data_IF_476096070026
#
_entry.id   IF_476096070026
#
_cell.length_a   1.000
_cell.length_b   1.000
_cell.length_c   1.000
_cell.angle_alpha   90.00
_cell.angle_beta   90.00
_cell.angle_gamma   90.00
#
_symmetry.space_group_name_H-M   'P 1'
#
loop_
_entity.id
_entity.type
_entity.pdbx_description
1 polymer ?
#
# COMPACT_ATOMS: atom_id res chain seq x y z
N UNK A 1 12.51 0.79 26.96
CA UNK A 1 11.99 -0.68 25.90
C UNK A 1 12.38 -1.55 27.32
N UNK A 2 10.99 -2.17 27.56
CA UNK A 2 10.89 -3.06 28.82
C UNK A 2 10.43 -4.78 27.79
N UNK A 3 11.66 -5.23 28.42
CA UNK A 3 11.20 -6.63 27.24
C UNK A 3 11.00 -7.58 28.39
N UNK A 4 9.78 -8.31 27.89
CA UNK A 4 9.53 -9.67 28.82
C UNK A 4 9.28 -11.08 28.14
N UNK A 5 9.27 -11.93 28.88
CA UNK A 5 9.15 -13.79 28.45
C UNK A 5 7.68 -14.26 29.18
N UNK A 6 6.57 -14.35 28.52
CA UNK A 6 5.40 -15.27 28.94
C UNK A 6 5.50 -16.58 28.38
N UNK A 7 4.98 -17.06 29.19
CA UNK A 7 5.27 -18.86 29.02
C UNK A 7 3.54 -19.17 28.91
N UNK A 8 2.82 -20.03 28.71
CA UNK A 8 1.44 -20.47 28.17
C UNK A 8 1.22 -21.55 27.84
N UNK A 9 -0.25 -22.90 27.80
CA UNK A 9 -0.55 -23.73 27.16
C UNK A 9 -0.59 -23.68 25.51
N UNK A 10 -1.36 -22.53 25.59
CA UNK A 10 -1.56 -21.87 24.27
C UNK A 10 -0.94 -20.67 23.72
N UNK A 11 -1.38 -20.13 22.04
CA UNK A 11 -0.57 -18.64 22.25
C UNK A 11 -1.81 -17.82 22.36
N UNK A 12 -3.11 -18.26 22.43
CA UNK A 12 -4.22 -17.32 22.38
C UNK A 12 -3.64 -16.86 24.43
N UNK A 13 -3.45 -18.12 25.65
CA UNK A 13 -3.37 -17.67 26.97
C UNK A 13 -1.84 -16.99 26.52
N UNK A 14 -0.74 -17.14 26.01
CA UNK A 14 -0.05 -16.28 26.21
C UNK A 14 -0.37 -14.76 25.96
N UNK A 15 -0.72 -14.74 24.78
CA UNK A 15 -1.33 -12.90 24.64
C UNK A 15 -1.82 -12.51 25.66
N UNK A 16 -3.00 -13.28 26.07
CA UNK A 16 -4.02 -12.88 27.41
C UNK A 16 -2.78 -12.42 27.85
N UNK A 17 -1.83 -12.80 28.78
CA UNK A 17 -0.67 -13.07 29.53
C UNK A 17 -0.07 -11.52 29.14
N UNK A 18 0.51 -10.91 27.72
CA UNK A 18 1.10 -9.94 27.53
C UNK A 18 0.28 -9.10 27.77
N UNK A 19 -0.84 -8.86 27.12
CA UNK A 19 -2.16 -7.80 27.55
C UNK A 19 -1.97 -7.63 28.62
N UNK A 20 -2.52 -8.27 29.25
CA UNK A 20 -2.04 -7.93 30.88
C UNK A 20 -1.53 -7.23 31.62
N UNK A 21 -0.13 -7.96 31.31
CA UNK A 21 1.12 -7.03 31.94
C UNK A 21 1.98 -5.53 31.03
N UNK A 22 1.63 -6.09 29.82
CA UNK A 22 2.45 -4.79 28.75
C UNK A 22 1.24 -3.92 28.00
N UNK A 23 0.11 -4.45 28.46
CA UNK A 23 -1.04 -3.31 27.55
C UNK A 23 -0.68 -4.13 26.19
N UNK A 24 -1.84 -2.77 25.57
CA UNK A 24 -2.31 -3.14 24.09
C UNK A 24 -1.28 -2.82 23.07
N UNK A 25 -0.74 -1.87 23.55
CA UNK A 25 1.13 -1.30 22.78
C UNK A 25 2.24 -2.23 22.58
N UNK A 26 1.70 -3.48 23.18
CA UNK A 26 3.30 -4.13 23.33
C UNK A 26 3.23 -5.14 22.04
N UNK A 27 4.72 -5.20 21.42
CA UNK A 27 5.12 -5.57 20.63
C UNK A 27 5.37 -7.71 20.53
N UNK A 28 5.14 -8.06 19.92
CA UNK A 28 5.79 -9.55 20.14
C UNK A 28 6.83 -9.50 19.45
N UNK A 29 8.32 -10.01 19.91
CA UNK A 29 9.34 -9.93 19.43
C UNK A 29 9.71 -11.44 19.30
N UNK A 30 9.24 -12.26 19.74
CA UNK A 30 9.65 -13.53 19.27
C UNK A 30 8.49 -14.95 19.90
N UNK A 31 8.11 -15.40 19.35
CA UNK A 31 7.63 -16.69 19.51
C UNK A 31 7.91 -18.11 19.35
N UNK A 32 7.89 -19.38 20.34
CA UNK A 32 8.25 -20.55 20.32
C UNK A 32 7.99 -21.79 20.86
N UNK A 33 7.69 -22.66 20.21
CA UNK A 33 7.06 -23.74 21.17
C UNK A 33 8.31 -24.01 21.76
N UNK A 34 8.18 -24.62 23.16
CA UNK A 34 9.18 -25.27 24.11
C UNK A 34 8.28 -26.21 24.79
N UNK A 35 9.07 -27.69 24.82
CA UNK A 35 8.76 -28.77 25.61
C UNK A 35 8.44 -28.45 26.94
N UNK A 36 8.15 -28.77 27.51
CA UNK A 36 8.86 -28.52 29.23
C UNK A 36 8.31 -29.97 29.67
N UNK A 37 9.29 -30.45 30.58
CA UNK A 37 9.24 -31.93 30.83
C UNK A 37 10.61 -32.25 31.57
N UNK A 38 10.12 -32.60 32.92
CA UNK A 38 11.26 -32.85 33.50
C UNK A 38 11.02 -35.02 33.26
N UNK A 39 12.52 -35.68 32.52
CA UNK A 39 12.62 -37.21 32.18
C UNK A 39 11.04 -37.27 31.55
N UNK A 40 11.25 -37.41 30.42
CA UNK A 40 10.80 -38.12 29.46
C UNK A 40 9.44 -39.04 29.46
N UNK A 41 8.51 -38.52 30.41
CA UNK A 41 6.93 -39.11 30.28
C UNK A 41 5.74 -38.15 30.08
N UNK A 42 5.70 -37.05 30.87
CA UNK A 42 4.67 -35.76 30.87
C UNK A 42 5.28 -34.47 30.09
N UNK A 43 5.77 -34.70 28.95
CA UNK A 43 6.30 -33.56 28.27
C UNK A 43 4.98 -32.87 27.67
N UNK A 44 4.67 -31.76 28.38
CA UNK A 44 3.83 -30.70 27.99
C UNK A 44 4.27 -29.41 27.15
N UNK A 45 3.69 -29.57 25.58
CA UNK A 45 4.04 -28.14 24.90
C UNK A 45 3.38 -27.18 25.11
N UNK A 46 4.37 -26.37 25.41
CA UNK A 46 4.08 -25.01 25.60
C UNK A 46 4.74 -24.07 24.88
N UNK A 47 3.46 -22.82 24.78
CA UNK A 47 4.54 -21.36 23.58
C UNK A 47 5.47 -20.41 24.70
N UNK A 48 6.18 -20.36 24.55
CA UNK A 48 7.19 -18.98 24.91
C UNK A 48 7.11 -18.24 24.32
N UNK A 49 6.46 -16.75 24.42
CA UNK A 49 6.52 -15.21 23.88
C UNK A 49 7.58 -14.28 24.19
N UNK A 50 8.04 -13.90 23.98
CA UNK A 50 8.90 -12.47 24.39
C UNK A 50 8.43 -10.93 23.88
N UNK A 51 7.78 -10.67 24.37
CA UNK A 51 7.52 -9.27 23.91
C UNK A 51 7.87 -7.82 24.62
N UNK A 52 7.93 -6.91 23.45
CA UNK A 52 8.46 -5.39 24.41
C UNK A 52 7.20 -4.15 24.34
N UNK A 53 7.56 -3.64 25.66
CA UNK A 53 6.84 -2.18 25.17
C UNK A 53 7.75 -1.17 25.07
N UNK A 54 7.35 -0.46 24.41
CA UNK A 54 8.22 1.39 24.08
C UNK A 54 7.77 2.15 24.92
N UNK A 55 8.09 2.28 25.60
CA UNK A 55 8.05 3.84 26.39
C UNK A 55 8.46 4.75 25.49
N UNK A 56 7.22 5.49 24.97
CA UNK A 56 7.35 6.67 24.64
C UNK A 56 8.01 7.76 25.50
N UNK A 57 9.41 8.10 24.91
CA UNK A 57 10.11 9.37 25.36
C UNK A 57 9.51 10.26 25.06
N UNK A 58 9.18 11.15 25.84
CA UNK A 58 8.16 12.92 26.11
C UNK A 58 9.43 13.12 24.70
N UNK A 59 9.36 13.72 23.91
CA UNK A 59 10.48 14.75 23.00
C UNK A 59 9.72 15.84 23.35
N UNK A 60 10.86 16.46 24.17
CA UNK A 60 10.73 17.76 24.62
C UNK A 60 11.13 18.80 23.29
N UNK A 61 10.42 19.40 23.03
CA UNK A 61 10.44 19.93 22.27
C UNK A 61 11.72 20.73 21.84
N UNK A 62 12.49 21.02 20.93
CA UNK A 62 13.63 21.47 20.94
C UNK A 62 13.61 23.05 20.60
N UNK A 63 14.53 23.83 21.85
CA UNK A 63 14.82 24.71 22.09
C UNK A 63 15.18 25.56 20.93
N UNK A 64 14.46 26.34 20.38
CA UNK A 64 15.31 27.39 19.13
C UNK A 64 16.26 27.82 19.49
N UNK A 65 17.35 28.02 18.58
CA UNK A 65 18.80 28.71 18.46
C UNK A 65 18.55 30.32 18.31
N UNK A 66 18.90 30.75 19.25
CA UNK A 66 19.01 32.22 19.18
C UNK A 66 19.59 32.63 18.07
N UNK A 67 19.46 34.15 17.11
CA UNK A 67 20.00 34.87 15.67
C UNK A 67 21.65 34.93 16.15
N UNK A 68 22.69 34.13 15.07
CA UNK A 68 24.00 34.42 15.00
C UNK A 68 24.19 35.73 13.74
N UNK A 69 24.95 36.64 14.53
CA UNK A 69 25.10 37.79 13.89
C UNK A 69 26.21 37.68 12.85
N UNK A 70 25.71 37.72 11.89
CA UNK A 70 26.34 38.07 10.50
C UNK A 70 27.48 39.00 10.47
N UNK A 71 28.70 37.83 10.37
CA UNK A 71 29.56 38.91 9.80
C UNK A 71 30.26 38.74 8.13
N UNK A 72 30.87 39.90 7.62
CA UNK A 72 30.99 40.12 6.25
C UNK A 72 31.69 39.23 5.12
N UNK A 73 31.32 38.74 3.91
CA UNK A 73 31.70 38.37 2.90
C UNK A 73 32.79 38.96 2.08
N UNK A 74 33.58 38.07 1.72
CA UNK A 74 34.79 38.04 0.37
C UNK A 74 34.02 37.30 -0.81
N UNK A 75 33.53 37.72 -1.80
CA UNK A 75 33.34 37.16 -2.89
C UNK A 75 34.49 36.51 -3.64
N UNK A 76 34.70 35.49 -4.13
CA UNK A 76 35.41 35.28 -5.61
C UNK A 76 33.86 34.84 -6.56
N UNK A 77 34.16 35.35 -7.85
CA UNK A 77 33.63 35.06 -9.17
C UNK A 77 34.24 33.51 -9.32
N UNK A 78 33.29 32.64 -9.52
CA UNK A 78 34.07 31.50 -10.88
C UNK A 78 32.95 31.85 -11.60
N UNK A 79 33.72 31.77 -12.85
CA UNK A 79 33.37 31.18 -14.59
C UNK A 79 32.44 30.63 -14.35
N UNK A 80 31.24 30.24 -15.27
CA UNK A 80 30.50 29.44 -15.64
C UNK A 80 30.66 28.47 -16.11
N UNK A 81 30.95 27.20 -16.81
CA UNK A 81 30.78 26.19 -18.02
C UNK A 81 29.99 26.70 -18.50
N UNK A 82 30.30 27.20 -19.99
CA UNK A 82 29.36 26.99 -20.75
C UNK A 82 28.80 25.66 -21.06
N UNK A 83 27.67 25.36 -21.52
CA UNK A 83 27.24 23.73 -21.10
C UNK A 83 26.48 24.64 -22.89
N UNK A 84 27.38 24.54 -24.02
CA UNK A 84 26.72 23.96 -25.10
C UNK A 84 25.74 23.03 -25.26
N UNK A 85 23.91 23.44 -25.22
CA UNK A 85 23.12 23.02 -25.57
C UNK A 85 23.20 22.95 -27.18
N UNK A 86 23.08 21.59 -27.67
CA UNK A 86 23.29 21.59 -28.90
C UNK A 86 21.75 22.03 -29.71
N UNK A 87 21.48 22.29 -29.92
CA UNK A 87 19.76 22.69 -30.50
C UNK A 87 19.27 21.37 -31.04
N UNK A 88 17.99 21.13 -30.22
CA UNK A 88 16.95 19.82 -31.32
C UNK A 88 17.69 20.07 -32.22
N UNK A 89 17.38 19.07 -33.21
CA UNK A 89 17.32 19.04 -34.93
C UNK A 89 15.76 19.32 -35.14
N UNK A 90 15.42 20.44 -35.37
CA UNK A 90 13.98 21.42 -35.85
C UNK A 90 14.03 20.37 -37.37
N UNK A 91 13.33 19.36 -37.63
CA UNK A 91 13.00 18.98 -38.99
C UNK A 91 11.63 19.41 -39.44
N UNK A 92 11.05 20.46 -39.83
CA UNK A 92 10.06 20.35 -40.06
C UNK A 92 9.32 21.43 -39.78
N UNK A 93 8.71 22.46 -39.79
CA UNK A 93 7.97 23.95 -39.76
C UNK A 93 6.50 23.64 -38.72
N UNK A 94 6.52 23.28 -37.37
CA UNK A 94 5.35 23.39 -36.64
C UNK A 94 5.90 24.81 -35.82
N UNK A 95 4.17 25.51 -35.98
CA UNK A 95 4.53 26.40 -35.27
C UNK A 95 4.66 26.85 -33.69
N UNK A 96 5.60 28.26 -33.33
CA UNK A 96 6.50 28.06 -32.17
C UNK A 96 5.36 28.04 -30.92
N UNK A 97 3.79 28.00 -31.42
CA UNK A 97 2.90 28.87 -30.31
C UNK A 97 2.66 27.36 -29.51
N UNK A 98 2.62 26.20 -30.20
CA UNK A 98 2.37 24.64 -29.86
C UNK A 98 2.97 23.84 -29.24
N UNK A 99 4.59 24.50 -29.86
CA UNK A 99 5.71 23.80 -28.79
C UNK A 99 5.63 24.50 -27.49
N UNK A 100 5.18 25.57 -27.16
CA UNK A 100 5.23 26.35 -25.92
C UNK A 100 4.23 25.29 -25.05
N UNK A 101 3.02 25.14 -25.96
CA UNK A 101 1.48 24.39 -25.28
C UNK A 101 2.50 23.07 -24.81
N UNK A 102 3.16 22.61 -25.23
CA UNK A 102 3.06 21.00 -25.26
C UNK A 102 4.33 21.22 -24.26
N UNK A 103 5.26 21.85 -24.03
CA UNK A 103 5.87 21.88 -22.40
C UNK A 103 5.51 21.86 -21.26
N UNK A 104 4.16 21.76 -20.85
CA UNK A 104 3.32 21.26 -19.89
C UNK A 104 3.06 20.05 -19.84
N UNK A 105 2.56 19.56 -20.93
CA UNK A 105 2.41 18.02 -20.92
C UNK A 105 3.70 17.51 -21.35
N UNK A 106 4.71 18.01 -21.69
CA UNK A 106 6.19 17.15 -21.97
C UNK A 106 7.08 16.95 -19.97
N UNK A 107 6.81 18.41 -19.79
CA UNK A 107 6.87 18.60 -17.83
C UNK A 107 6.17 17.78 -17.40
N UNK A 108 5.12 17.08 -17.52
CA UNK A 108 4.09 16.01 -17.00
C UNK A 108 4.83 14.57 -16.57
N UNK A 109 4.94 14.09 -18.08
CA UNK A 109 5.26 12.87 -18.75
C UNK A 109 7.19 12.68 -18.29
N UNK A 110 7.83 13.76 -17.93
CA UNK A 110 9.39 13.84 -17.84
C UNK A 110 9.33 13.91 -16.20
N UNK A 111 8.22 13.74 -15.60
CA UNK A 111 8.06 13.44 -13.92
C UNK A 111 8.68 12.34 -14.13
N UNK A 112 9.76 11.84 -12.37
CA UNK A 112 10.28 10.47 -12.50
C UNK A 112 9.14 9.15 -12.20
N UNK A 113 7.80 9.74 -11.85
CA UNK A 113 6.77 8.95 -11.57
C UNK A 113 6.17 8.36 -12.75
N UNK A 114 6.05 9.24 -14.06
CA UNK A 114 5.57 8.83 -15.40
C UNK A 114 6.68 8.78 -16.11
N UNK A 115 8.01 8.97 -15.82
CA UNK A 115 9.38 8.34 -17.05
C UNK A 115 8.84 7.13 -17.48
N UNK A 116 8.84 7.01 -18.58
CA UNK A 116 8.64 5.83 -19.19
C UNK A 116 9.16 5.54 -20.73
N UNK A 117 10.28 4.65 -21.24
CA UNK A 117 10.55 5.15 -22.74
C UNK A 117 9.63 5.14 -23.64
N UNK A 118 8.39 5.04 -23.30
CA UNK A 118 7.27 5.00 -23.94
C UNK A 118 6.48 5.99 -24.69
N UNK A 119 7.21 7.03 -23.86
CA UNK A 119 6.37 8.34 -23.80
C UNK A 119 7.24 9.12 -24.25
N UNK A 120 8.21 9.37 -24.96
CA UNK A 120 9.25 9.69 -26.41
C UNK A 120 8.63 9.04 -27.46
N UNK A 121 8.10 8.27 -27.72
CA UNK A 121 7.17 8.30 -28.94
C UNK A 121 6.22 8.64 -29.12
N UNK A 122 5.53 8.91 -27.93
CA UNK A 122 4.20 9.40 -28.01
C UNK A 122 3.99 11.28 -28.06
N UNK A 123 5.41 11.74 -27.55
CA UNK A 123 5.51 13.01 -27.35
C UNK A 123 5.97 13.38 -28.88
N UNK A 124 6.73 12.53 -29.46
CA UNK A 124 6.81 12.77 -31.04
C UNK A 124 5.47 12.68 -31.72
N UNK A 125 4.41 11.67 -31.54
CA UNK A 125 3.40 11.36 -32.51
C UNK A 125 2.43 13.15 -32.20
N UNK A 126 2.15 13.29 -31.01
CA UNK A 126 1.90 14.91 -30.29
C UNK A 126 2.05 15.80 -31.03
N UNK A 127 3.74 15.56 -31.55
CA UNK A 127 3.91 16.97 -31.85
C UNK A 127 3.82 17.34 -33.62
N UNK A 128 3.31 16.02 -34.08
CA UNK A 128 3.13 16.04 -35.82
C UNK A 128 1.57 15.63 -35.68
N UNK A 129 0.56 15.78 -34.96
CA UNK A 129 -0.35 15.29 -35.36
C UNK A 129 -1.53 15.83 -34.32
N UNK A 130 -1.11 17.15 -32.94
CA UNK A 130 -2.19 17.36 -33.04
C UNK A 130 -2.15 18.70 -32.76
N UNK A 131 -3.52 19.82 -33.16
CA UNK A 131 -3.76 20.73 -33.61
C UNK A 131 -3.96 21.94 -32.16
N UNK A 132 -4.36 21.37 -31.35
CA UNK A 132 -4.70 22.10 -29.66
C UNK A 132 -4.11 21.30 -28.61
N UNK A 133 -3.82 22.37 -27.69
CA UNK A 133 -3.54 21.62 -26.36
C UNK A 133 -4.18 20.60 -25.56
N UNK A 134 -5.41 21.01 -25.83
CA UNK A 134 -6.37 20.24 -25.45
C UNK A 134 -6.89 18.57 -26.27
N UNK A 135 -6.09 19.05 -27.44
CA UNK A 135 -6.14 17.20 -28.33
C UNK A 135 -5.11 16.88 -27.66
N UNK A 136 -3.79 17.49 -27.11
CA UNK A 136 -2.88 16.64 -26.72
C UNK A 136 -3.07 16.32 -25.61
N UNK A 137 -3.62 17.20 -24.61
CA UNK A 137 -3.61 16.75 -23.28
C UNK A 137 -5.10 15.37 -22.98
N UNK A 138 -5.99 15.37 -24.14
CA UNK A 138 -6.82 14.57 -24.85
C UNK A 138 -6.79 12.83 -24.23
N UNK A 139 -5.26 12.91 -25.32
CA UNK A 139 -4.76 12.25 -26.24
C UNK A 139 -3.70 11.51 -24.71
N UNK A 140 -3.16 12.32 -23.81
CA UNK A 140 -2.31 11.43 -22.90
C UNK A 140 -3.09 10.87 -21.95
N UNK A 141 -4.53 12.00 -21.39
CA UNK A 141 -5.64 10.96 -20.58
C UNK A 141 -6.09 9.67 -21.10
N UNK A 142 -6.30 9.50 -22.54
CA UNK A 142 -6.72 8.60 -23.16
C UNK A 142 -5.54 7.32 -22.86
N UNK A 143 -4.40 7.46 -23.42
CA UNK A 143 -3.29 6.53 -22.68
C UNK A 143 -2.97 6.68 -21.79
N UNK A 144 -3.11 7.25 -20.73
CA UNK A 144 -3.02 6.91 -19.32
C UNK A 144 -4.18 6.04 -18.46
N UNK A 145 -5.56 6.42 -18.75
CA UNK A 145 -6.66 5.62 -19.04
C UNK A 145 -6.77 3.48 -19.64
N UNK A 146 -6.03 4.05 -21.11
CA UNK A 146 -5.86 2.64 -21.45
C UNK A 146 -4.63 1.56 -20.61
N UNK A 147 -4.43 2.05 -19.79
CA UNK A 147 -3.03 1.71 -19.17
C UNK A 147 -3.37 1.35 -17.87
N UNK A 148 -4.80 1.19 -17.68
CA UNK A 148 -5.45 0.56 -16.09
C UNK A 148 -6.44 -0.88 -16.66
N UNK A 149 -6.00 -1.45 -16.28
CA UNK A 149 -7.19 -3.06 -16.35
C UNK A 149 -8.42 -2.58 -15.25
N UNK A 150 -8.85 -3.28 -16.01
CA UNK A 150 -10.36 -3.25 -15.22
C UNK A 150 -9.87 -4.31 -13.97
N UNK A 151 -10.50 -4.23 -12.29
CA UNK A 151 -10.09 -4.70 -11.44
C UNK A 151 -11.55 -6.00 -11.57
N UNK A 152 -10.89 -7.45 -11.56
CA UNK A 152 -11.89 -8.29 -11.91
C UNK A 152 -12.61 -8.15 -10.35
N UNK A 153 -13.82 -9.21 -10.12
CA UNK A 153 -15.00 -9.37 -9.32
C UNK A 153 -13.73 -10.46 -8.08
N UNK A 154 -13.95 -9.79 -7.23
CA UNK A 154 -13.58 -10.07 -5.74
C UNK A 154 -13.92 -11.63 -5.33
N UNK A 155 -12.94 -12.45 -5.69
CA UNK A 155 -13.16 -13.94 -4.79
C UNK A 155 -13.72 -14.02 -3.38
N UNK A 156 -13.97 -15.12 -3.24
CA UNK A 156 -15.19 -15.41 -1.87
C UNK A 156 -13.73 -14.94 -0.78
N UNK A 157 -12.54 -15.25 -0.88
CA UNK A 157 -11.45 -14.90 -0.30
C UNK A 157 -10.58 -13.95 -0.72
N UNK A 158 -10.54 -12.73 0.02
CA UNK A 158 -9.43 -11.17 -0.11
C UNK A 158 -8.86 -11.45 1.03
N UNK A 159 -7.34 -11.71 0.23
CA UNK A 159 -6.32 -11.42 1.31
C UNK A 159 -5.15 -10.68 0.88
N UNK A 160 -5.16 -10.01 1.94
CA UNK A 160 -3.88 -8.46 1.80
C UNK A 160 -2.40 -8.64 1.99
N UNK A 161 -1.44 -8.51 0.92
CA UNK A 161 -0.29 -8.66 1.43
C UNK A 161 0.41 -7.29 1.80
N UNK A 162 1.54 -7.09 2.14
CA UNK A 162 2.67 -5.85 2.31
C UNK A 162 3.03 -5.51 3.35
N UNK A 163 4.10 -4.79 3.74
CA UNK A 163 5.40 -4.20 4.83
C UNK A 163 4.50 -3.86 5.86
N UNK A 164 4.53 -3.50 6.78
CA UNK A 164 4.12 -3.03 8.34
C UNK A 164 3.99 -1.23 7.77
N UNK A 165 2.88 -0.80 8.26
CA UNK A 165 2.51 0.70 8.16
C UNK A 165 2.01 1.12 6.88
N UNK A 166 1.16 0.01 5.53
CA UNK A 166 1.09 0.25 4.34
C UNK A 166 -0.47 0.45 4.73
N UNK A 167 -1.06 0.86 5.94
CA UNK A 167 -2.33 0.63 6.10
C UNK A 167 -3.40 -0.32 5.59
N UNK A 168 -2.77 -1.63 5.77
CA UNK A 168 -3.37 -3.37 5.75
C UNK A 168 -4.83 -3.60 6.44
N UNK A 169 -4.61 -3.52 7.47
CA UNK A 169 -5.98 -3.40 8.33
C UNK A 169 -6.85 -2.42 8.21
N UNK A 170 -6.59 -1.17 8.07
CA UNK A 170 -7.61 -0.31 7.97
C UNK A 170 -8.47 -0.15 6.40
N UNK A 171 -7.10 -0.67 5.72
CA UNK A 171 -7.88 -0.85 4.37
C UNK A 171 -8.97 -1.90 4.26
N UNK A 172 -8.97 -2.87 5.02
CA UNK A 172 -9.95 -4.03 5.45
C UNK A 172 -10.88 -3.62 6.05
N UNK A 173 -10.57 -2.79 7.05
CA UNK A 173 -11.40 -2.48 7.75
C UNK A 173 -12.70 -1.57 6.46
N UNK A 174 -12.29 -1.02 5.92
CA UNK A 174 -12.98 -0.21 4.76
C UNK A 174 -13.95 -1.31 3.92
N UNK A 175 -13.00 -1.92 3.27
CA UNK A 175 -13.56 -3.18 2.51
C UNK A 175 -14.50 -3.90 2.95
N UNK A 176 -14.46 -4.11 4.47
CA UNK A 176 -15.45 -4.82 5.26
C UNK A 176 -16.70 -4.47 5.01
N UNK A 177 -16.40 -2.43 5.79
CA UNK A 177 -17.90 -1.93 5.46
C UNK A 177 -18.56 -1.81 3.67
N UNK A 178 -17.52 -1.90 3.13
CA UNK A 178 -18.10 -1.34 1.85
C UNK A 178 -19.25 -2.73 1.57
N UNK A 179 -18.65 -4.28 1.15
CA UNK A 179 -18.86 -4.93 1.22
C UNK A 179 -20.33 -5.21 1.83
N UNK A 180 -20.14 -5.20 3.28
CA UNK A 180 -21.50 -5.12 4.12
C UNK A 180 -22.74 -3.95 3.83
N UNK A 181 -22.09 -2.73 3.62
CA UNK A 181 -22.83 -1.61 4.02
C UNK A 181 -23.97 -1.13 2.23
N UNK A 182 -22.85 -1.59 1.26
CA UNK A 182 -22.99 -0.71 -0.21
C UNK A 182 -23.79 -1.98 -0.66
N UNK A 183 -22.58 -3.18 -0.77
CA UNK A 183 -23.26 -4.52 -1.20
C UNK A 183 -23.82 -5.44 -0.93
N UNK A 184 -24.75 -5.29 0.35
CA UNK A 184 -25.36 -6.07 1.09
C UNK A 184 -24.64 -7.24 1.76
N UNK A 185 -23.61 -7.70 1.10
CA UNK A 185 -22.91 -9.00 1.62
C UNK A 185 -22.86 -9.10 2.91
N UNK A 186 -22.66 -10.56 3.28
CA UNK A 186 -22.14 -11.14 4.78
C UNK A 186 -20.85 -11.78 4.17
N UNK A 187 -20.76 -10.86 5.01
CA UNK A 187 -18.88 -10.56 5.33
C UNK A 187 -18.45 -11.27 6.84
N UNK A 188 -17.03 -12.19 6.74
CA UNK A 188 -16.25 -12.86 7.96
C UNK A 188 -14.74 -11.81 7.70
N UNK A 189 -13.94 -11.73 9.02
CA UNK A 189 -13.23 -11.48 8.98
C UNK A 189 -11.86 -11.76 9.42
N UNK A 190 -11.04 -12.93 8.94
CA UNK A 190 -9.77 -13.20 9.58
C UNK A 190 -8.67 -12.52 9.95
N UNK A 191 -7.96 -12.57 10.82
CA UNK A 191 -6.57 -11.99 11.56
C UNK A 191 -5.65 -12.64 11.28
N UNK A 192 -4.25 -12.98 10.43
CA UNK A 192 -3.08 -13.65 11.05
C UNK A 192 -1.89 -12.84 11.54
N UNK A 193 -2.12 -10.96 11.33
CA UNK A 193 -1.55 -10.53 12.41
C UNK A 193 -1.25 -10.78 13.90
N UNK A 194 -1.02 -11.61 14.70
CA UNK A 194 -0.46 -11.86 15.85
C UNK A 194 0.46 -11.09 16.19
N UNK A 195 1.21 -10.32 15.62
CA UNK A 195 2.58 -9.78 16.44
C UNK A 195 1.99 -8.90 16.80
N UNK A 196 0.78 -7.88 16.29
CA UNK A 196 0.75 -6.90 16.75
C UNK A 196 -0.82 -6.51 17.24
N UNK A 197 -0.55 -6.41 18.83
CA UNK A 197 -2.31 -6.82 19.79
C UNK A 197 -2.92 -5.91 19.28
N UNK A 198 -2.50 -4.26 19.54
CA UNK A 198 -3.18 -3.25 19.09
C UNK A 198 -4.06 -3.70 17.36
N UNK A 199 -3.38 -4.06 16.49
CA UNK A 199 -3.97 -3.85 15.69
C UNK A 199 -4.65 -5.53 15.16
N UNK A 200 -4.95 -6.23 16.54
CA UNK A 200 -6.29 -7.08 16.57
C UNK A 200 -7.34 -6.47 17.08
N UNK A 201 -6.69 -5.34 18.11
CA UNK A 201 -8.13 -4.97 18.80
C UNK A 201 -8.69 -3.81 17.79
N UNK A 202 -8.08 -2.83 16.82
CA UNK A 202 -8.53 -2.24 16.21
C UNK A 202 -9.10 -2.99 15.07
N UNK A 203 -8.67 -4.10 14.92
CA UNK A 203 -9.77 -4.60 13.71
C UNK A 203 -11.12 -5.20 14.80
N UNK A 204 -10.87 -5.67 15.62
CA UNK A 204 -12.38 -6.22 16.24
C UNK A 204 -13.32 -4.87 16.69
N UNK A 205 -12.82 -3.96 17.13
CA UNK A 205 -13.41 -2.88 17.07
C UNK A 205 -14.13 -2.10 15.90
N UNK A 206 -14.09 -2.73 14.88
CA UNK A 206 -14.40 -1.97 13.33
C UNK A 206 -15.49 -2.92 13.32
N UNK A 207 -15.26 -4.55 13.81
CA UNK A 207 -16.07 -5.33 13.50
C UNK A 207 -17.02 -4.92 14.17
N UNK A 208 -16.49 -5.16 15.41
CA UNK A 208 -18.10 -4.76 16.34
C UNK A 208 -19.04 -3.82 15.92
N UNK A 209 -18.32 -2.57 15.70
CA UNK A 209 -19.01 -1.67 15.29
C UNK A 209 -20.20 -1.97 13.53
N UNK A 210 -19.16 -2.70 13.55
CA UNK A 210 -20.35 -3.24 11.89
C UNK A 210 -20.73 -4.50 11.75
N UNK A 211 -20.91 -4.93 13.62
CA UNK A 211 -21.47 -6.34 13.51
C UNK A 211 -21.00 -7.64 12.59
N UNK A 212 -19.70 -7.45 12.19
CA UNK A 212 -18.87 -8.54 11.48
C UNK A 212 -17.80 -9.90 12.85
N UNK A 213 -18.49 -10.96 12.41
CA UNK A 213 -18.08 -11.70 12.87
C UNK A 213 -16.40 -11.45 12.59
N UNK A 214 -15.06 -11.82 13.65
CA UNK A 214 -14.03 -11.55 13.09
C UNK A 214 -13.32 -13.39 14.26
N UNK A 215 -12.26 -13.95 13.53
CA UNK A 215 -11.44 -14.62 13.89
C UNK A 215 -10.03 -14.64 14.08
N UNK A 216 -9.38 -15.07 14.92
CA UNK A 216 -7.94 -14.90 14.98
C UNK A 216 -7.03 -15.81 14.67
N UNK A 217 -6.05 -15.76 13.80
CA UNK A 217 -5.29 -17.52 13.17
C UNK A 217 -4.35 -17.60 13.75
N UNK A 218 -3.95 -17.89 15.13
CA UNK A 218 -1.99 -17.57 15.40
C UNK A 218 -1.24 -19.17 15.09
N UNK A 219 -1.67 -19.66 13.96
CA UNK A 219 -1.35 -21.01 13.30
C UNK A 219 -2.07 -21.01 12.30
N UNK A 220 -1.43 -22.14 10.96
CA UNK A 220 -2.25 -22.32 10.03
C UNK A 220 -3.34 -23.64 10.40
N UNK A 221 -3.01 -24.33 11.91
CA UNK A 221 -4.79 -24.77 11.53
C UNK A 221 -6.18 -23.98 12.43
N UNK A 222 -5.55 -23.02 12.86
CA UNK A 222 -6.39 -21.90 13.33
C UNK A 222 -7.32 -20.94 12.23
N UNK A 223 -6.51 -20.84 11.00
CA UNK A 223 -6.55 -20.54 9.61
C UNK A 223 -7.44 -21.27 8.87
N UNK A 224 -6.86 -22.46 8.96
CA UNK A 224 -7.67 -23.56 8.50
C UNK A 224 -9.32 -23.54 8.84
N UNK A 225 -9.64 -23.39 10.11
CA UNK A 225 -10.58 -23.31 10.91
C UNK A 225 -11.64 -22.13 10.87
N UNK A 226 -10.74 -21.11 10.77
CA UNK A 226 -11.43 -20.29 10.21
C UNK A 226 -12.40 -19.86 8.96
N UNK A 227 -11.71 -20.56 7.98
CA UNK A 227 -11.97 -20.08 6.68
C UNK A 227 -13.29 -21.48 6.85
N UNK A 228 -13.42 -22.72 7.37
CA UNK A 228 -14.67 -23.40 7.50
C UNK A 228 -15.85 -22.80 8.58
N UNK A 229 -15.23 -22.18 9.49
CA UNK A 229 -16.43 -21.14 9.85
C UNK A 229 -16.98 -20.00 8.81
N UNK A 230 -16.40 -19.69 8.14
CA UNK A 230 -16.48 -18.49 7.06
C UNK A 230 -16.90 -19.00 5.85
N UNK A 231 -17.19 -20.70 5.62
CA UNK A 231 -17.40 -20.89 4.48
C UNK A 231 -19.05 -20.21 3.77
N UNK A 232 -19.87 -20.54 4.53
CA UNK A 232 -21.23 -19.69 3.80
C UNK A 232 -21.44 -18.50 4.27
N UNK A 233 -20.23 -17.69 4.24
CA UNK A 233 -19.61 -16.27 4.15
C UNK A 233 -20.12 -15.33 2.33
N UNK A 234 -20.26 -14.46 2.30
CA UNK A 234 -20.41 -14.15 0.33
C UNK A 234 -18.91 -13.75 0.50
N UNK A 235 -18.53 -13.11 1.25
CA UNK A 235 -16.66 -12.70 1.36
C UNK A 235 -16.20 -12.71 2.79
N UNK A 236 -14.86 -13.19 2.69
CA UNK A 236 -14.06 -13.46 3.85
C UNK A 236 -12.81 -12.31 3.59
N UNK A 237 -12.32 -11.56 4.11
CA UNK A 237 -11.65 -10.65 4.27
C UNK A 237 -10.72 -11.09 4.96
N UNK A 238 -9.06 -10.95 4.71
CA UNK A 238 -8.16 -11.73 5.51
C UNK A 238 -6.64 -10.46 5.60
N UNK A 239 -6.16 -10.29 6.60
CA UNK A 239 -5.52 -9.67 7.09
C UNK A 239 -4.52 -10.11 7.63
N UNK A 240 -2.80 -9.67 7.27
CA UNK A 240 -1.62 -10.77 7.46
C UNK A 240 -1.24 -9.71 8.03
N UNK A 241 0.01 -10.09 8.65
CA UNK A 241 1.41 -9.49 9.07
C UNK A 241 2.01 -8.83 8.12
N UNK A 242 2.54 -7.79 8.32
CA UNK A 242 3.53 -7.03 7.62
C UNK A 242 4.73 -7.46 8.29
N UNK A 243 5.02 -8.11 7.22
CA UNK A 243 6.60 -8.56 7.62
C UNK A 243 7.31 -8.20 6.66
N UNK A 244 8.75 -8.29 7.01
CA UNK A 244 9.88 -8.26 6.10
C UNK A 244 10.11 -9.16 5.08
N UNK A 245 9.33 -9.23 3.81
CA UNK A 245 9.17 -9.75 2.98
C UNK A 245 10.50 -10.49 2.07
N UNK A 246 11.65 -9.73 2.78
CA UNK A 246 12.90 -10.07 2.36
C UNK A 246 13.53 -11.55 2.44
N UNK A 247 12.95 -12.32 3.38
CA UNK A 247 12.96 -13.49 3.70
C UNK A 247 12.59 -14.52 2.64
N UNK A 248 13.25 -14.91 1.61
CA UNK A 248 12.86 -16.00 0.41
C UNK A 248 12.15 -17.28 1.89
N UNK A 249 12.53 -17.71 2.55
CA UNK A 249 11.82 -18.72 3.23
C UNK A 249 10.38 -18.27 3.69
N UNK A 250 10.08 -17.27 4.20
CA UNK A 250 8.76 -16.97 4.42
C UNK A 250 7.72 -16.87 3.58
N UNK A 251 8.74 -16.23 1.98
CA UNK A 251 7.39 -16.14 1.01
C UNK A 251 6.97 -18.07 0.56
N UNK A 252 7.98 -18.93 0.64
CA UNK A 252 7.61 -20.10 0.33
C UNK A 252 6.54 -20.66 1.18
N UNK A 253 6.87 -20.76 2.45
CA UNK A 253 6.05 -21.15 3.43
C UNK A 253 4.78 -20.49 3.26
N UNK A 254 4.78 -18.99 2.69
CA UNK A 254 2.90 -18.44 3.20
C UNK A 254 2.51 -19.25 1.70
N UNK A 255 3.42 -19.27 0.31
CA UNK A 255 2.82 -20.26 -0.68
C UNK A 255 2.26 -21.16 -0.33
N UNK A 256 2.84 -22.15 0.34
CA UNK A 256 2.76 -23.65 0.52
C UNK A 256 1.25 -23.45 1.75
N UNK A 257 1.06 -22.58 2.15
CA UNK A 257 0.16 -22.58 3.43
C UNK A 257 -1.25 -22.27 2.88
N UNK A 258 -1.19 -21.61 1.66
CA UNK A 258 -2.41 -20.66 1.27
C UNK A 258 -2.85 -21.45 0.05
N UNK A 259 -3.92 -21.86 0.21
CA UNK A 259 -4.92 -21.92 -1.44
C UNK A 259 -5.12 -20.62 -1.84
N UNK A 260 -4.59 -20.41 -3.47
CA UNK A 260 -5.16 -19.41 -4.10
C UNK A 260 -5.87 -19.65 -5.12
N UNK A 261 -6.83 -20.85 -5.05
CA UNK A 261 -7.40 -21.05 -6.14
C UNK A 261 -8.86 -20.15 -5.65
N UNK A 262 -9.08 -20.11 -4.81
CA UNK A 262 -10.63 -19.23 -4.33
C UNK A 262 -10.04 -17.84 -3.35
N UNK A 263 -8.96 -17.43 -3.81
CA UNK A 263 -8.52 -16.54 -3.01
C UNK A 263 -8.03 -15.34 -3.86
N UNK A 264 -8.64 -14.41 -4.14
CA UNK A 264 -8.07 -13.10 -4.42
C UNK A 264 -6.92 -12.27 -3.80
N UNK A 265 -5.30 -12.43 -4.16
CA UNK A 265 -4.14 -11.88 -3.38
C UNK A 265 -3.93 -10.34 -3.63
N UNK A 266 -4.12 -9.03 -2.85
CA UNK A 266 -3.78 -8.16 -2.90
C UNK A 266 -2.76 -7.34 -2.47
N UNK A 267 -1.83 -7.12 -3.20
CA UNK A 267 -0.39 -6.33 -2.54
C UNK A 267 -0.71 -4.74 -2.67
N UNK A 268 -0.60 -4.73 -0.93
CA UNK A 268 -0.53 -3.11 -0.40
C UNK A 268 0.60 -2.29 -0.31
N UNK A 269 0.25 -1.39 -1.59
CA UNK A 269 1.45 -0.18 -1.43
C UNK A 269 0.99 1.35 -1.01
N UNK A 270 1.81 2.07 0.35
CA UNK A 270 1.70 3.41 0.16
C UNK A 270 2.18 4.19 -0.50
N UNK A 271 1.13 4.88 -1.30
CA UNK A 271 1.51 6.21 -2.61
C UNK A 271 2.73 7.97 -1.68
N UNK A 272 2.52 7.27 -0.17
CA UNK A 272 3.81 8.30 0.35
C UNK A 272 4.66 7.18 0.53
N UNK A 273 5.21 6.09 -0.19
CA UNK A 273 6.06 5.58 -0.19
C UNK A 273 7.18 6.44 -1.41
N UNK A 274 8.34 6.14 -1.25
CA UNK A 274 9.54 6.25 -2.38
C UNK A 274 9.11 5.36 -3.70
N UNK A 275 9.46 5.54 -5.09
CA UNK A 275 8.82 4.85 -6.00
C UNK A 275 9.72 3.49 -5.75
N UNK A 276 10.87 4.21 -5.78
CA UNK A 276 12.61 3.07 -5.39
C UNK A 276 12.02 1.94 -4.72
N UNK A 277 11.67 2.28 -3.42
CA UNK A 277 11.14 1.58 -1.90
C UNK A 277 9.60 0.44 -2.53
N UNK A 278 8.87 1.24 -3.56
CA UNK A 278 7.51 0.14 -3.88
C UNK A 278 8.37 -0.56 -4.93
N UNK A 279 9.55 -0.54 -5.63
CA UNK A 279 10.02 -1.27 -6.38
C UNK A 279 10.22 -2.47 -6.45
N UNK A 280 11.33 -1.99 -5.09
CA UNK A 280 12.13 -2.81 -3.93
C UNK A 280 10.38 -4.11 -3.47
N UNK A 281 9.52 -3.62 -3.08
CA UNK A 281 8.60 -4.43 -2.49
C UNK A 281 8.00 -4.95 -3.24
N UNK A 282 7.67 -4.68 -4.54
CA UNK A 282 6.95 -5.12 -5.43
C UNK A 282 7.89 -6.67 -5.96
N UNK A 283 8.90 -6.25 -6.50
CA UNK A 283 9.82 -7.67 -6.11
C UNK A 283 10.23 -8.39 -5.44
N UNK A 284 9.48 -8.41 -4.30
CA UNK A 284 9.83 -9.83 -3.09
C UNK A 284 8.23 -9.93 -3.30
N UNK A 285 7.63 -9.90 -3.82
CA UNK A 285 5.81 -10.54 -3.96
C UNK A 285 5.57 -10.98 -5.31
N UNK A 286 6.14 -10.43 -6.40
CA UNK A 286 6.29 -10.77 -7.56
C UNK A 286 6.18 -12.26 -8.08
N UNK A 287 6.53 -13.13 -7.05
CA UNK A 287 6.28 -14.72 -6.94
C UNK A 287 5.37 -15.13 -6.63
N UNK A 288 4.74 -14.36 -5.95
CA UNK A 288 3.30 -14.72 -5.24
C UNK A 288 2.19 -14.83 -6.43
N UNK A 289 1.16 -15.76 -6.60
CA UNK A 289 -0.03 -15.23 -7.32
C UNK A 289 -0.63 -13.87 -7.15
N UNK A 290 -0.63 -12.76 -7.13
CA UNK A 290 -0.55 -11.64 -6.94
C UNK A 290 -2.17 -10.93 -8.03
N UNK A 291 -3.44 -11.49 -7.52
CA UNK A 291 -4.17 -10.58 -8.27
C UNK A 291 -4.91 -8.89 -8.60
N UNK A 292 -4.05 -8.27 -7.90
CA UNK A 292 -4.54 -6.65 -7.76
C UNK A 292 -3.24 -6.02 -6.69
N UNK A 293 -3.23 -4.78 -7.11
CA UNK A 293 -2.86 -3.68 -6.30
C UNK A 293 -3.54 -3.43 -5.80
N UNK A 294 -3.50 -2.54 -4.23
CA UNK A 294 -4.43 -1.89 -3.27
C UNK A 294 -3.19 -0.78 -3.55
N UNK A 295 -3.55 0.58 -3.36
CA UNK A 295 -2.88 1.91 -2.86
C UNK A 295 -3.51 2.54 -1.99
N UNK A 296 -2.87 3.19 -1.04
CA UNK A 296 -3.06 3.64 0.68
C UNK A 296 -2.40 5.37 0.42
N UNK A 297 -3.14 5.86 1.56
CA UNK A 297 -2.59 7.15 1.46
C UNK A 297 -2.85 7.96 0.48
N UNK A 298 -3.55 7.88 -0.57
CA UNK A 298 -3.52 8.96 -1.90
C UNK A 298 -3.78 10.38 -1.01
N UNK A 299 -4.53 10.34 0.04
CA UNK A 299 -4.72 11.83 0.76
C UNK A 299 -3.18 12.49 1.59
N UNK A 300 -2.20 11.59 1.95
CA UNK A 300 -1.24 12.56 2.53
C UNK A 300 -0.06 12.23 1.63
N UNK A 301 -0.49 12.39 0.34
CA UNK A 301 0.63 12.95 -0.50
C UNK A 301 0.19 13.77 -2.18
N UNK A 302 0.93 14.63 -2.64
CA UNK A 302 0.22 15.24 -3.73
C UNK A 302 1.22 14.71 -4.84
N UNK A 303 1.67 13.63 -5.05
CA UNK A 303 2.43 12.49 -6.20
C UNK A 303 1.65 11.65 -5.94
N UNK A 304 0.77 11.17 -6.90
CA UNK A 304 0.24 9.96 -7.21
C UNK A 304 0.48 9.12 -8.48
N UNK A 305 1.41 9.52 -9.11
CA UNK A 305 1.76 9.10 -10.25
C UNK A 305 2.62 7.77 -9.81
N UNK A 306 3.10 7.70 -9.07
CA UNK A 306 3.68 6.00 -8.50
C UNK A 306 2.94 5.09 -8.78
N UNK A 307 1.54 5.52 -8.45
CA UNK A 307 0.66 4.41 -9.20
C UNK A 307 0.29 4.11 -10.45
N UNK A 308 0.58 4.86 -11.36
CA UNK A 308 0.53 4.57 -13.02
C UNK A 308 1.99 4.27 -12.78
N UNK A 309 3.02 4.26 -12.86
CA UNK A 309 4.52 3.42 -13.10
C UNK A 309 4.10 1.92 -12.19
N UNK A 310 3.47 1.90 -11.12
CA UNK A 310 3.15 0.56 -11.00
C UNK A 310 2.32 -0.40 -11.28
N UNK A 311 1.37 -0.26 -11.83
CA UNK A 311 0.48 -0.69 -12.52
C UNK A 311 1.21 -1.21 -14.23
N UNK A 312 1.80 -0.14 -14.79
CA UNK A 312 2.78 -0.07 -16.32
C UNK A 312 4.06 -1.59 -15.79
N UNK A 313 4.40 -1.56 -14.53
CA UNK A 313 5.65 -2.45 -14.56
C UNK A 313 4.94 -3.63 -13.83
N UNK A 314 4.04 -3.87 -13.19
CA UNK A 314 3.30 -5.31 -12.72
C UNK A 314 2.53 -5.67 -13.79
N UNK A 315 1.90 -5.10 -14.61
CA UNK A 315 0.87 -5.44 -15.51
C UNK A 315 -0.49 -5.85 -14.85
N UNK A 316 -0.79 -5.57 -13.18
CA UNK A 316 -1.80 -5.95 -12.37
C UNK A 316 -2.32 -5.03 -12.42
N UNK A 317 -4.03 -5.24 -12.07
CA UNK A 317 -5.07 -3.79 -12.17
C UNK A 317 -4.67 -3.58 -10.34
N UNK A 318 -5.82 -2.39 -10.85
CA UNK A 318 -5.32 -1.57 -9.28
C UNK A 318 -6.88 -2.14 -8.76
N UNK A 319 -7.14 -2.88 -7.56
CA UNK A 319 -8.33 -3.24 -6.88
C UNK A 319 -8.81 -2.07 -6.49
N UNK A 320 -8.53 -1.67 -5.67
CA UNK A 320 -8.98 -0.11 -4.28
C UNK A 320 -7.73 0.99 -4.55
N UNK A 321 -8.05 2.09 -4.26
CA UNK A 321 -7.28 2.74 -3.58
C UNK A 321 -8.05 3.54 -2.54
N UNK A 322 -6.97 3.77 -1.51
CA UNK A 322 -7.81 5.03 -0.11
C UNK A 322 -7.10 6.27 -0.59
N UNK A 323 -8.03 6.78 -0.18
CA UNK A 323 -8.01 8.52 0.16
C UNK A 323 -8.42 9.51 1.12
N UNK A 324 -8.41 8.97 2.53
CA UNK A 324 -8.61 9.24 3.37
C UNK A 324 -8.63 8.45 4.75
N UNK A 325 -9.27 8.57 6.09
CA UNK A 325 -9.38 8.18 6.94
C UNK A 325 -10.68 7.61 7.85
N UNK A 326 -11.74 8.08 6.78
CA UNK A 326 -13.20 8.05 7.00
C UNK A 326 -13.18 6.64 6.59
N UNK A 327 -14.21 5.72 7.42
CA UNK A 327 -15.02 4.06 7.41
C UNK A 327 -15.78 4.52 7.11
N UNK A 328 -16.68 4.12 6.06
CA UNK A 328 -16.06 3.56 4.45
C UNK A 328 -15.82 4.35 3.74
N UNK A 329 -16.16 5.93 3.69
CA UNK A 329 -16.19 6.71 2.82
C UNK A 329 -15.07 6.49 2.02
N UNK A 330 -13.69 6.97 2.50
CA UNK A 330 -12.37 7.39 1.59
C UNK A 330 -11.73 5.83 0.92
N UNK A 331 -12.98 5.31 0.18
CA UNK A 331 -12.52 4.41 -0.44
C UNK A 331 -13.08 4.39 -1.96
N UNK A 332 -11.87 4.16 -2.99
CA UNK A 332 -12.21 4.33 -4.20
C UNK A 332 -12.53 3.67 -5.14
N UNK A 333 -13.16 2.50 -5.85
CA UNK A 333 -12.69 1.14 -6.51
C UNK A 333 -11.95 1.81 -8.03
N UNK A 334 -11.32 0.71 -7.94
CA UNK A 334 -9.94 0.67 -9.30
C UNK A 334 -10.28 0.69 -10.62
N UNK A 335 -11.63 1.46 -10.81
CA UNK A 335 -12.48 1.76 -12.16
C UNK A 335 -11.04 2.67 -13.13
N UNK A 336 -10.62 1.96 -14.10
CA UNK A 336 -10.02 3.35 -15.17
C UNK A 336 -10.05 4.69 -14.38
N UNK A 337 -11.76 5.16 -15.50
CA UNK A 337 -12.11 6.38 -15.13
C UNK A 337 -11.49 6.92 -13.98
N UNK A 338 -12.01 6.34 -12.88
CA UNK A 338 -11.95 6.86 -11.38
C UNK A 338 -10.36 7.32 -11.15
N UNK A 339 -9.42 6.07 -11.39
CA UNK A 339 -8.10 6.65 -11.52
C UNK A 339 -7.46 7.52 -12.23
N UNK A 340 -7.66 7.26 -13.64
CA UNK A 340 -7.33 8.30 -14.28
C UNK A 340 -7.79 9.87 -13.93
N UNK A 341 -8.98 9.93 -13.57
CA UNK A 341 -9.81 10.78 -13.06
C UNK A 341 -8.80 11.65 -11.77
N UNK A 342 -8.75 10.87 -11.05
CA UNK A 342 -7.66 11.26 -9.35
C UNK A 342 -6.32 11.49 -9.98
N UNK A 343 -5.95 10.59 -10.90
CA UNK A 343 -4.24 11.22 -11.18
C UNK A 343 -4.19 12.50 -11.91
N UNK A 344 -4.86 13.24 -12.62
CA UNK A 344 -5.00 14.17 -13.03
C UNK A 344 -5.40 15.28 -12.77
N UNK A 345 -6.46 15.45 -11.60
CA UNK A 345 -7.13 16.16 -10.94
C UNK A 345 -6.21 16.66 -10.06
N UNK A 346 -5.16 15.80 -9.22
CA UNK A 346 -3.67 16.20 -8.66
C UNK A 346 -3.12 17.39 -9.23
N UNK A 347 -3.22 17.27 -10.33
CA UNK A 347 -1.96 18.26 -11.52
C UNK A 347 -2.76 19.45 -12.17
N UNK A 348 -4.02 19.35 -11.44
CA UNK A 348 -4.41 20.62 -12.01
C UNK A 348 -5.61 20.41 -13.56
N UNK A 349 -5.64 19.54 -14.41
CA UNK A 349 -6.30 19.05 -15.68
C UNK A 349 -7.71 18.81 -14.97
N UNK A 350 -8.48 19.87 -14.38
CA UNK A 350 -9.79 20.00 -13.35
C UNK A 350 -10.93 19.42 -14.97
N UNK A 351 -10.72 20.07 -16.00
CA UNK A 351 -11.50 20.31 -17.45
C UNK A 351 -11.72 18.78 -17.93
N UNK A 352 -10.56 17.84 -18.02
CA UNK A 352 -11.31 16.64 -17.84
C UNK A 352 -11.78 15.92 -17.18
N UNK A 353 -11.77 16.11 -15.58
CA UNK A 353 -12.29 14.79 -14.81
C UNK A 353 -13.76 15.47 -14.47
N UNK A 354 -14.40 16.80 -15.43
CA UNK A 354 -15.61 17.16 -14.63
C UNK A 354 -16.34 16.87 -16.27
N UNK A 355 -15.99 16.38 -17.40
CA UNK A 355 -16.57 15.99 -18.60
C UNK A 355 -17.37 14.79 -18.31
N UNK A 356 -17.87 13.91 -17.00
CA UNK A 356 -18.73 12.66 -17.24
C UNK A 356 -19.87 12.66 -17.96
N UNK A 357 -19.76 12.25 -18.97
CA UNK A 357 -21.41 11.51 -20.11
C UNK A 357 -21.76 11.49 -19.07
#
# INVERSE_FOLDING_TARGET
MQIKKFTAKTMADAMAKVKQELGDEAVILNSRQVKTGWFGLFASKQVEVIAALEKEQVVTKPRQPAPVRTAPTPTPTPSQPVITQTPPRVIGGAAPRLHASLQHVESLLSTESFADESWEETLNELYYTTKSVEEAERFVYEQVKSSFIEPPEAKRYVMVVGPTGVGKTTTLAKLAAHFKLTEGKTVGLITTDTYRIAAIEQLKTYAEIMSIPVEVAYDFHDFKRAKQLFARKDIVLIDTAGRNFRDPAYVEQFHEHHDFTETSLSLVLSLTSKMKDMDMIYSQFESLPLSSLIFTKADETSDIHAMYRMVKKSGLPVAWMTDGQEVPDDLIRGHADALTKRLFEKEGWARWTKQGV
#
